data_IF_584522264538
#
_entry.id   IF_584522264538
#
_cell.length_a   1.000
_cell.length_b   1.000
_cell.length_c   1.000
_cell.angle_alpha   90.00
_cell.angle_beta   90.00
_cell.angle_gamma   90.00
#
_symmetry.space_group_name_H-M   'P 1'
#
loop_
_entity.id
_entity.type
_entity.pdbx_description
1 polymer ?
#
# COMPACT_ATOMS: atom_id res chain seq x y z
N UNK A 1 18.29 2.41 5.98
CA UNK A 1 18.11 1.22 5.46
C UNK A 1 18.92 0.91 4.68
N UNK A 2 19.70 1.40 3.47
CA UNK A 2 20.10 1.11 2.25
C UNK A 2 19.05 0.95 1.06
N UNK A 3 19.89 0.54 -0.43
CA UNK A 3 19.04 -0.05 -1.10
C UNK A 3 20.47 -1.34 -1.56
N UNK A 4 19.79 -2.62 -2.02
CA UNK A 4 17.92 -2.61 -2.20
C UNK A 4 17.41 -3.01 -1.47
N UNK A 5 15.63 -2.61 -1.40
CA UNK A 5 14.81 -2.30 -0.14
C UNK A 5 13.42 -3.58 -0.76
N UNK A 6 12.94 -4.45 0.19
CA UNK A 6 11.72 -4.68 0.29
C UNK A 6 10.74 -4.57 0.53
N UNK A 7 9.72 -4.13 -0.04
CA UNK A 7 8.36 -3.36 1.02
C UNK A 7 7.19 -4.56 0.54
N UNK A 8 6.95 -4.50 1.78
CA UNK A 8 5.70 -5.51 2.19
C UNK A 8 4.30 -4.64 2.83
N UNK A 9 3.51 -4.60 2.09
CA UNK A 9 1.94 -4.14 2.19
C UNK A 9 0.81 -4.55 1.49
N UNK A 10 -0.27 -4.30 2.37
CA UNK A 10 -1.49 -4.97 2.73
C UNK A 10 -2.61 -3.83 3.09
N UNK A 11 -3.93 -3.91 2.10
CA UNK A 11 -4.99 -3.34 2.70
C UNK A 11 -5.87 -4.93 2.38
N UNK A 12 -6.64 -5.33 3.72
CA UNK A 12 -7.76 -6.35 3.61
C UNK A 12 -8.71 -5.79 4.59
N UNK A 13 -9.72 -5.49 3.70
CA UNK A 13 -10.77 -4.98 4.12
C UNK A 13 -12.09 -6.09 4.78
N UNK A 14 -12.29 -6.23 6.40
CA UNK A 14 -13.50 -7.17 6.35
C UNK A 14 -15.15 -6.15 6.06
N UNK A 15 -15.41 -6.39 5.37
CA UNK A 15 -16.83 -5.22 4.57
C UNK A 15 -18.15 -6.15 4.63
N UNK A 16 -19.41 -5.92 5.72
CA UNK A 16 -20.35 -6.36 5.47
C UNK A 16 -21.43 -4.56 5.37
N UNK A 17 -22.80 -5.46 5.25
CA UNK A 17 -23.67 -4.56 5.01
C UNK A 17 -23.70 -3.19 3.84
N UNK A 18 -23.93 -2.33 4.13
CA UNK A 18 -23.39 -1.13 3.28
C UNK A 18 -22.44 -0.84 2.85
N UNK A 19 -20.70 -1.36 3.33
CA UNK A 19 -19.72 -1.00 2.92
C UNK A 19 -19.71 -1.95 2.00
N UNK A 20 -20.09 -3.07 2.12
CA UNK A 20 -20.02 -4.26 1.40
C UNK A 20 -20.56 -3.76 -0.29
N UNK A 21 -21.80 -3.25 -0.29
CA UNK A 21 -22.69 -2.54 -1.02
C UNK A 21 -22.02 -1.75 -2.23
N UNK A 22 -21.02 -0.96 -1.37
CA UNK A 22 -20.06 -0.29 -1.70
C UNK A 22 -19.00 -0.67 -2.74
N UNK A 23 -18.17 -1.58 -1.86
CA UNK A 23 -17.14 -2.68 -2.63
C UNK A 23 -17.89 -3.42 -3.56
N UNK A 24 -18.88 -4.08 -3.65
CA UNK A 24 -19.46 -4.45 -4.85
C UNK A 24 -20.04 -3.59 -6.22
N UNK A 25 -20.53 -2.43 -5.39
CA UNK A 25 -20.48 -1.25 -6.63
C UNK A 25 -19.23 -1.00 -7.44
N UNK A 26 -18.34 -0.94 -6.92
CA UNK A 26 -16.84 -0.36 -7.07
C UNK A 26 -16.10 -1.79 -8.23
N UNK A 27 -16.68 -2.59 -7.38
CA UNK A 27 -16.30 -3.99 -8.42
C UNK A 27 -17.07 -4.05 -9.41
N UNK A 28 -17.97 -3.34 -10.02
CA UNK A 28 -18.27 -3.32 -11.14
C UNK A 28 -16.89 -2.73 -12.09
N UNK A 29 -16.68 -2.34 -11.63
CA UNK A 29 -15.59 -1.41 -13.31
C UNK A 29 -14.11 -1.68 -12.88
N UNK A 30 -13.48 -1.60 -11.45
CA UNK A 30 -12.76 -1.37 -10.74
C UNK A 30 -11.99 -2.86 -10.15
N UNK A 31 -10.94 -2.93 -9.59
CA UNK A 31 -10.68 -4.24 -8.65
C UNK A 31 -9.44 -3.35 -7.61
N UNK A 32 -9.87 -4.32 -6.45
CA UNK A 32 -9.19 -3.67 -5.35
C UNK A 32 -7.54 -2.86 -4.99
N UNK A 33 -6.95 -3.51 -6.25
CA UNK A 33 -5.35 -3.68 -6.88
C UNK A 33 -6.12 -2.21 -7.50
N UNK A 34 -6.77 -1.73 -8.33
CA UNK A 34 -6.38 -0.25 -9.06
C UNK A 34 -7.18 0.69 -8.03
N UNK A 35 -8.48 0.20 -7.12
CA UNK A 35 -8.67 1.33 -5.96
C UNK A 35 -8.05 1.79 -5.12
N UNK A 36 -7.44 0.52 -4.15
CA UNK A 36 -6.59 0.74 -3.22
C UNK A 36 -4.81 0.58 -3.17
N UNK A 37 -4.72 -0.30 -4.11
CA UNK A 37 -3.15 -0.43 -4.30
C UNK A 37 -3.06 0.49 -4.84
N UNK A 38 -3.33 1.19 -5.98
CA UNK A 38 -2.90 2.68 -6.42
C UNK A 38 -1.87 3.55 -5.19
N UNK A 39 -2.04 3.78 -4.08
CA UNK A 39 -1.67 4.24 -2.87
C UNK A 39 -0.53 3.63 -2.59
N UNK A 40 -0.74 2.03 -2.44
CA UNK A 40 0.62 1.65 -1.85
C UNK A 40 1.63 1.43 -2.91
N UNK A 41 1.54 1.12 -4.11
CA UNK A 41 2.25 1.57 -5.37
C UNK A 41 2.70 2.78 -5.16
N UNK A 42 2.22 4.05 -5.41
CA UNK A 42 2.89 5.16 -5.57
C UNK A 42 3.72 5.40 -4.25
N UNK A 43 3.38 5.11 -2.55
CA UNK A 43 4.18 5.38 -2.02
C UNK A 43 5.65 4.23 -2.00
N UNK A 44 5.28 3.08 -2.80
CA UNK A 44 6.75 2.34 -2.97
C UNK A 44 7.55 2.82 -4.11
N UNK A 45 7.14 3.51 -5.23
CA UNK A 45 7.72 4.57 -6.13
C UNK A 45 8.51 5.55 -5.52
N UNK A 46 7.71 6.19 -4.73
CA UNK A 46 8.16 7.31 -3.39
C UNK A 46 9.46 6.87 -2.63
N UNK A 47 9.76 5.79 -2.19
CA UNK A 47 10.34 5.30 -1.40
C UNK A 47 11.73 4.84 -1.90
N UNK A 48 11.79 3.89 -2.65
CA UNK A 48 12.69 3.73 -3.84
C UNK A 48 13.68 5.05 -4.46
N UNK A 49 12.82 5.74 -5.20
CA UNK A 49 13.04 6.77 -6.32
C UNK A 49 13.67 6.07 -7.33
N UNK A 50 13.32 4.54 -7.81
CA UNK A 50 13.96 4.05 -8.67
C UNK A 50 12.66 3.60 -10.10
N UNK A 51 12.74 3.52 -11.16
CA UNK A 51 12.10 3.38 -11.96
C UNK A 51 11.59 1.67 -12.23
N UNK A 52 10.07 1.52 -12.13
CA UNK A 52 9.66 0.51 -11.93
C UNK A 52 9.75 -0.19 -13.32
N UNK A 53 9.63 -1.51 -13.19
CA UNK A 53 10.57 -2.08 -14.16
C UNK A 53 9.27 -3.47 -15.59
N UNK A 54 8.88 -4.01 -14.16
CA UNK A 54 7.67 -5.13 -14.54
C UNK A 54 6.81 -5.55 -12.98
N UNK A 55 5.93 -5.88 -13.61
CA UNK A 55 4.68 -6.27 -12.39
C UNK A 55 4.36 -7.56 -12.94
N UNK A 56 4.21 -8.50 -11.67
CA UNK A 56 3.25 -9.55 -11.74
C UNK A 56 2.02 -9.37 -11.07
N UNK A 57 1.07 -10.43 -11.10
CA UNK A 57 -0.08 -10.26 -10.39
C UNK A 57 -0.99 -11.29 -10.38
N UNK A 58 -1.86 -11.44 -9.21
CA UNK A 58 -2.74 -12.59 -9.65
C UNK A 58 -4.19 -12.48 -8.43
N UNK A 59 -4.99 -12.77 -9.19
CA UNK A 59 -6.60 -12.49 -8.69
C UNK A 59 -7.68 -13.60 -8.39
N UNK A 60 -8.26 -13.27 -7.60
CA UNK A 60 -9.41 -14.65 -7.26
C UNK A 60 -10.41 -14.35 -6.84
N UNK A 61 -11.77 -14.79 -7.40
CA UNK A 61 -13.12 -13.97 -7.17
C UNK A 61 -13.83 -15.25 -6.06
N UNK A 62 -13.71 -14.30 -4.67
CA UNK A 62 -14.50 -15.24 -3.83
C UNK A 62 -15.82 -15.46 -3.57
N UNK A 63 -16.44 -14.59 -4.12
CA UNK A 63 -17.86 -14.53 -4.22
C UNK A 63 -18.94 -14.88 -5.47
N UNK A 64 -20.30 -15.16 -5.53
CA UNK A 64 -20.75 -14.74 -6.86
C UNK A 64 -21.54 -13.63 -7.11
N UNK A 65 -21.15 -12.49 -6.19
CA UNK A 65 -21.88 -11.38 -5.29
C UNK A 65 -21.33 -9.96 -6.53
N UNK A 66 -20.19 -10.34 -7.34
CA UNK A 66 -19.07 -9.28 -8.16
C UNK A 66 -19.58 -10.08 -9.41
N UNK A 67 -18.70 -9.37 -10.84
CA UNK A 67 -18.83 -10.00 -11.98
C UNK A 67 -17.98 -10.53 -12.37
N UNK A 68 -17.81 -11.90 -13.21
CA UNK A 68 -17.19 -12.88 -13.32
C UNK A 68 -15.69 -12.53 -13.64
N UNK A 69 -15.76 -11.86 -14.28
CA UNK A 69 -14.24 -10.83 -14.64
C UNK A 69 -13.47 -10.34 -13.70
N UNK A 70 -14.07 -10.46 -12.72
CA UNK A 70 -13.37 -9.58 -11.61
C UNK A 70 -13.18 -10.06 -10.40
N UNK A 71 -12.35 -9.62 -10.00
CA UNK A 71 -11.90 -10.48 -8.34
C UNK A 71 -11.54 -9.60 -7.23
N UNK A 72 -11.78 -10.37 -5.92
CA UNK A 72 -12.06 -9.09 -4.53
C UNK A 72 -10.98 -10.02 -3.65
N UNK A 73 -10.22 -10.56 -4.17
CA UNK A 73 -8.64 -10.76 -3.73
C UNK A 73 -7.82 -10.73 -4.61
N UNK A 74 -6.22 -9.99 -4.60
CA UNK A 74 -5.43 -10.07 -5.11
C UNK A 74 -3.98 -9.64 -4.32
N UNK A 75 -2.98 -9.77 -5.23
CA UNK A 75 -1.73 -9.90 -5.25
C UNK A 75 -1.09 -9.69 -6.08
N UNK A 76 0.19 -8.59 -5.61
CA UNK A 76 1.10 -7.95 -6.66
C UNK A 76 2.04 -8.12 -6.38
N UNK A 77 3.27 -8.25 -7.03
CA UNK A 77 4.84 -7.89 -7.34
C UNK A 77 5.43 -6.78 -8.29
N UNK A 78 6.01 -5.97 -7.89
CA UNK A 78 6.73 -5.01 -8.33
C UNK A 78 8.16 -5.15 -8.78
N UNK A 79 8.99 -4.93 -9.63
CA UNK A 79 10.25 -4.88 -9.76
C UNK A 79 10.74 -3.38 -10.29
N UNK A 80 11.75 -3.12 -9.54
CA UNK A 80 12.44 -1.76 -9.64
C UNK A 80 13.81 -1.78 -10.27
N UNK A 81 14.65 -0.82 -10.43
CA UNK A 81 15.62 -0.52 -11.56
C UNK A 81 17.06 -0.89 -10.52
N UNK A 82 16.69 -0.44 -8.96
CA UNK A 82 17.72 0.08 -8.38
C UNK A 82 17.71 -2.06 -7.58
N UNK A 83 17.36 -2.81 -8.16
CA UNK A 83 17.16 -4.21 -7.55
C UNK A 83 15.84 -4.10 -5.81
N UNK A 84 15.30 -3.09 -5.86
CA UNK A 84 14.37 -3.39 -4.65
C UNK A 84 12.86 -3.52 -5.42
N UNK A 85 12.47 -4.56 -4.92
CA UNK A 85 10.89 -5.24 -4.83
C UNK A 85 9.95 -4.95 -3.99
N UNK A 86 8.83 -4.93 -4.50
CA UNK A 86 7.31 -4.48 -3.80
C UNK A 86 6.33 -5.65 -3.86
N UNK A 87 5.42 -6.37 -2.43
CA UNK A 87 4.49 -6.85 -2.34
C UNK A 87 3.72 -5.87 -1.71
N UNK A 88 1.92 -6.46 -2.67
CA UNK A 88 0.83 -5.73 -2.16
C UNK A 88 0.11 -6.62 -2.32
N UNK A 89 -1.16 -6.52 -1.18
CA UNK A 89 -2.39 -7.67 -1.41
C UNK A 89 -3.11 -6.66 -0.73
N UNK A 90 -4.29 -7.05 -1.25
CA UNK A 90 -5.54 -6.94 -1.05
C UNK A 90 -6.83 -7.39 -1.03
N UNK A 91 -7.79 -7.57 -0.37
CA UNK A 91 -9.22 -7.82 -0.54
C UNK A 91 -10.25 -7.60 0.33
N UNK A 92 -11.06 -7.66 -0.35
CA UNK A 92 -12.51 -6.95 0.21
C UNK A 92 -13.58 -7.86 0.39
N UNK A 93 -14.45 -7.90 1.64
CA UNK A 93 -15.46 -8.85 1.50
C UNK A 93 -15.74 -9.23 2.56
N UNK A 94 -16.85 -9.95 2.95
CA UNK A 94 -17.07 -10.87 4.40
C UNK A 94 -16.35 -11.92 4.76
N UNK A 95 -15.93 -12.38 3.71
CA UNK A 95 -14.77 -13.54 3.60
C UNK A 95 -13.62 -13.17 4.43
N UNK A 96 -13.27 -11.92 4.84
CA UNK A 96 -11.73 -11.60 4.70
C UNK A 96 -11.87 -11.78 6.13
N UNK A 97 -10.74 -12.06 7.03
CA UNK A 97 -10.28 -11.86 8.54
C UNK A 97 -9.31 -10.82 8.53
N UNK A 98 -10.02 -10.16 10.13
CA UNK A 98 -9.38 -9.13 10.70
C UNK A 98 -7.86 -8.62 10.86
N UNK A 99 -7.45 -10.51 11.23
CA UNK A 99 -6.20 -10.65 11.87
C UNK A 99 -5.07 -10.28 10.78
N UNK A 100 -5.55 -10.46 9.22
CA UNK A 100 -4.56 -10.37 8.11
C UNK A 100 -4.08 -9.07 7.81
N UNK A 101 -5.61 -8.00 8.71
CA UNK A 101 -5.65 -6.52 8.10
C UNK A 101 -4.47 -5.62 7.39
N UNK A 102 -3.28 -6.07 8.32
CA UNK A 102 -1.60 -4.48 8.42
C UNK A 102 -0.84 -5.28 8.34
N UNK A 103 -0.33 -5.07 6.95
CA UNK A 103 1.29 -5.31 6.96
C UNK A 103 1.55 -4.18 6.45
N UNK A 104 2.67 -3.23 6.77
CA UNK A 104 3.51 -2.09 6.53
C UNK A 104 4.62 -2.01 6.99
N UNK A 105 6.05 -3.05 5.86
CA UNK A 105 7.19 -3.05 6.13
C UNK A 105 8.11 -2.38 4.94
N UNK A 106 9.17 -1.87 5.27
CA UNK A 106 9.91 -1.63 4.62
C UNK A 106 11.57 -1.98 4.82
N UNK A 107 12.47 -3.36 4.31
CA UNK A 107 13.21 -4.30 4.69
C UNK A 107 14.31 -3.32 3.65
N UNK A 108 15.66 -3.37 4.27
CA UNK A 108 16.95 -3.47 3.65
C UNK A 108 17.96 -3.51 4.08
N UNK A 109 19.03 -3.54 3.22
CA UNK A 109 20.43 -4.51 4.01
C UNK A 109 21.12 -4.14 5.48
N UNK A 110 20.90 -2.95 5.97
CA UNK A 110 20.61 -2.04 7.01
C UNK A 110 20.14 -2.11 8.09
N UNK A 111 18.59 -2.85 7.94
CA UNK A 111 17.05 -3.38 9.09
C UNK A 111 16.15 -2.65 8.51
N UNK A 112 15.47 -2.36 9.04
CA UNK A 112 13.78 -2.39 8.81
C UNK A 112 13.11 -1.89 9.37
N UNK A 113 12.18 -0.51 8.45
CA UNK A 113 10.78 -0.11 9.27
C UNK A 113 9.72 -0.26 8.99
N UNK A 114 8.58 -0.62 10.20
CA UNK A 114 7.84 -1.21 10.02
C UNK A 114 6.97 -0.13 10.76
N UNK A 115 5.43 0.40 10.54
CA UNK A 115 4.34 0.82 10.84
C UNK A 115 3.48 -0.57 11.69
N UNK A 116 3.32 0.05 13.27
CA UNK A 116 2.78 -1.26 13.77
C UNK A 116 2.08 -0.58 14.82
N UNK A 117 0.76 -1.25 15.18
CA UNK A 117 0.08 -0.58 16.15
C UNK A 117 0.36 -0.16 17.60
N UNK A 118 0.22 0.85 17.91
CA UNK A 118 0.50 1.29 19.45
C UNK A 118 0.03 0.54 20.63
N UNK A 119 -1.56 -0.35 20.21
CA UNK A 119 -2.25 -1.22 21.03
C UNK A 119 -2.14 -2.52 19.76
N UNK A 120 -2.38 -3.66 20.73
CA UNK A 120 -2.71 -4.90 20.60
C UNK A 120 -4.04 -4.71 19.59
N UNK A 121 -4.62 -3.48 19.30
CA UNK A 121 -5.75 -3.40 19.02
C UNK A 121 -6.09 -4.29 17.60
N UNK A 122 -6.29 -5.35 18.04
CA UNK A 122 -7.42 -5.88 16.90
C UNK A 122 -8.76 -5.24 16.95
N UNK A 123 -8.70 -4.26 16.22
CA UNK A 123 -9.65 -3.65 15.42
C UNK A 123 -11.07 -4.60 14.32
N UNK A 124 -11.46 -4.33 15.24
CA UNK A 124 -13.24 -5.19 14.60
C UNK A 124 -13.46 -4.67 13.34
N UNK A 125 -12.56 -3.33 12.72
CA UNK A 125 -13.02 -2.36 12.16
C UNK A 125 -11.77 -2.01 11.06
N UNK A 126 -11.76 -3.39 10.40
CA UNK A 126 -10.64 -3.05 9.14
C UNK A 126 -11.10 -2.05 7.90
N UNK A 127 -12.80 -1.89 7.91
CA UNK A 127 -12.84 -1.18 6.65
C UNK A 127 -13.59 0.34 7.44
N UNK A 128 -12.79 0.69 8.50
CA UNK A 128 -12.57 2.45 8.96
C UNK A 128 -11.43 3.31 8.55
N UNK A 129 -11.70 3.69 7.36
CA UNK A 129 -10.46 4.47 6.91
C UNK A 129 -9.38 5.07 7.99
N UNK A 130 -10.28 5.69 9.14
CA UNK A 130 -8.74 6.36 10.16
C UNK A 130 -8.07 4.97 10.52
N UNK A 131 -8.32 3.69 10.28
CA UNK A 131 -7.07 2.51 10.60
C UNK A 131 -6.50 2.45 9.65
N UNK A 132 -6.51 2.96 7.77
CA UNK A 132 -5.60 2.91 6.96
C UNK A 132 -4.63 3.59 7.02
N UNK A 133 -5.25 5.14 7.16
CA UNK A 133 -3.89 5.71 7.38
C UNK A 133 -3.11 6.30 8.25
N UNK A 134 -3.19 5.65 9.43
CA UNK A 134 -2.56 5.45 11.04
C UNK A 134 -1.34 5.01 10.74
N UNK A 135 -0.14 5.83 11.07
CA UNK A 135 1.28 5.44 11.15
C UNK A 135 2.31 6.26 11.92
N UNK A 136 1.31 6.79 12.92
CA UNK A 136 1.85 7.31 14.49
C UNK A 136 2.58 6.51 15.11
N UNK A 137 3.52 5.05 14.75
CA UNK A 137 3.66 4.25 15.42
C UNK A 137 4.85 3.33 14.59
N UNK A 138 5.52 3.39 14.62
CA UNK A 138 7.40 3.23 14.13
C UNK A 138 8.10 1.92 15.09
N UNK A 139 8.21 0.99 14.59
CA UNK A 139 9.32 -0.08 15.47
C UNK A 139 10.69 -0.16 14.00
N UNK A 140 11.75 0.71 14.48
CA UNK A 140 12.82 0.73 13.63
C UNK A 140 13.99 -0.55 14.25
N UNK A 141 14.34 -1.65 13.18
CA UNK A 141 15.22 -2.50 13.74
C UNK A 141 16.84 -2.11 12.45
N UNK A 142 17.99 -2.59 13.31
CA UNK A 142 19.36 -1.99 12.76
C UNK A 142 20.02 -3.61 12.34
N UNK A 143 20.17 -3.68 11.24
CA UNK A 143 20.91 -5.11 11.14
C UNK A 143 22.19 -5.32 11.51
N UNK A 144 22.80 -4.53 12.03
CA UNK A 144 24.30 -4.51 12.92
C UNK A 144 24.71 -5.48 13.80
N UNK A 145 25.51 -6.22 13.47
CA UNK A 145 25.54 -7.31 14.64
C UNK A 145 27.49 -7.03 15.14
N UNK A 146 27.20 -7.66 16.54
CA UNK A 146 28.99 -7.25 16.97
C UNK A 146 29.88 -8.51 16.65
N UNK A 147 30.76 -8.28 17.33
CA UNK A 147 32.00 -9.91 17.04
C UNK A 147 31.52 -11.19 16.99
N UNK A 148 30.07 -10.65 17.98
CA UNK A 148 29.84 -12.24 19.15
C UNK A 148 28.98 -12.93 17.76
N UNK A 149 27.95 -11.78 16.81
CA UNK A 149 27.25 -12.26 15.95
C UNK A 149 25.65 -11.97 16.65
N UNK A 150 25.35 -10.79 17.73
CA UNK A 150 24.57 -10.69 18.52
C UNK A 150 24.05 -8.88 18.13
N UNK A 151 23.25 -8.50 17.75
CA UNK A 151 22.29 -7.62 17.38
C UNK A 151 23.30 -6.12 17.83
N UNK A 152 23.65 -5.63 17.66
CA UNK A 152 24.51 -3.81 18.30
C UNK A 152 23.26 -3.37 19.08
N UNK A 153 22.08 -3.15 18.63
CA UNK A 153 21.02 -2.43 18.96
C UNK A 153 20.09 -2.91 19.45
N UNK A 154 19.00 -3.03 20.30
CA UNK A 154 17.93 -3.20 20.28
C UNK A 154 16.73 -2.64 19.69
N UNK A 155 15.69 -3.12 19.26
CA UNK A 155 14.41 -2.68 18.45
C UNK A 155 14.02 -1.78 19.25
N UNK A 156 13.65 -0.22 18.24
CA UNK A 156 13.83 1.19 18.48
C UNK A 156 11.90 1.33 18.11
N UNK A 157 11.24 1.75 19.50
CA UNK A 157 9.94 2.10 18.86
C UNK A 157 9.87 3.49 19.01
N UNK A 158 9.07 4.31 17.98
CA UNK A 158 9.26 5.49 18.08
C UNK A 158 7.43 5.85 17.74
N UNK A 159 7.39 6.70 19.08
CA UNK A 159 5.42 7.23 18.74
C UNK A 159 5.55 8.51 18.30
N UNK A 160 5.14 8.88 17.58
CA UNK A 160 4.41 10.37 17.05
C UNK A 160 2.79 10.73 17.84
N UNK A 161 2.87 11.88 18.61
CA UNK A 161 1.55 12.20 19.30
C UNK A 161 0.83 13.03 18.38
N UNK A 162 1.20 12.91 17.64
CA UNK A 162 0.54 14.57 15.90
C UNK A 162 0.19 13.07 14.86
N UNK A 163 -0.53 12.08 14.63
CA UNK A 163 -1.04 11.73 13.76
C UNK A 163 -2.49 12.59 12.94
N UNK A 164 -2.29 13.01 11.90
CA UNK A 164 -3.48 13.49 11.49
C UNK A 164 -4.76 12.68 11.33
N UNK A 165 -6.14 13.13 11.43
CA UNK A 165 -6.87 12.19 11.13
C UNK A 165 -6.83 12.36 9.47
N UNK A 166 -8.05 11.26 8.96
CA UNK A 166 -8.32 11.41 7.18
C UNK A 166 -8.82 12.39 6.90
N UNK A 167 -9.16 13.30 8.10
CA UNK A 167 -10.00 14.39 7.30
C UNK A 167 -8.88 15.66 7.58
N UNK A 168 -7.76 15.65 8.51
CA UNK A 168 -6.84 17.14 8.18
C UNK A 168 -6.09 16.47 6.98
N UNK A 169 -5.89 14.80 6.52
CA UNK A 169 -5.11 14.58 5.60
C UNK A 169 -6.16 15.38 3.99
N UNK A 170 -7.12 14.89 4.01
CA UNK A 170 -8.17 15.42 2.95
C UNK A 170 -8.22 17.14 2.82
N UNK A 171 -8.16 17.49 4.10
CA UNK A 171 -8.29 19.32 4.39
C UNK A 171 -6.62 19.80 3.91
N UNK A 172 -5.54 19.25 4.07
CA UNK A 172 -4.02 19.70 3.49
C UNK A 172 -4.18 19.12 2.41
N UNK A 173 -4.71 18.42 2.14
CA UNK A 173 -4.42 18.10 -0.15
C UNK A 173 -5.00 19.45 -0.52
N UNK A 174 -6.40 19.44 -0.10
CA UNK A 174 -7.26 20.56 -0.65
C UNK A 174 -7.10 21.85 -0.53
N UNK A 175 -6.21 22.21 0.51
CA UNK A 175 -5.77 23.52 0.76
C UNK A 175 -4.29 23.71 -0.06
N UNK A 176 -3.49 22.83 -0.29
CA UNK A 176 -2.16 22.58 -1.11
C UNK A 176 -2.63 22.98 -2.80
N UNK A 177 -3.32 21.93 -2.83
CA UNK A 177 -4.20 22.13 -4.42
C UNK A 177 -5.07 24.03 -4.60
N UNK A 178 -5.25 24.34 -3.60
CA UNK A 178 -5.91 25.58 -3.97
C UNK A 178 -5.06 26.58 -3.82
N UNK A 179 -3.84 26.65 -3.23
CA UNK A 179 -2.70 27.42 -2.50
C UNK A 179 -1.64 27.28 -3.82
N UNK A 180 -2.09 26.46 -4.71
CA UNK A 180 -0.90 25.66 -5.82
C UNK A 180 -1.73 26.81 -7.17
N UNK A 181 -2.97 26.88 -7.51
CA UNK A 181 -3.71 27.42 -8.23
C UNK A 181 -3.59 28.51 -8.18
N UNK A 182 -3.75 29.17 -6.72
CA UNK A 182 -3.46 30.90 -6.28
C UNK A 182 -1.97 31.25 -6.79
N UNK A 183 -1.19 30.65 -6.06
CA UNK A 183 0.43 30.92 -6.49
C UNK A 183 1.13 30.63 -7.78
N UNK A 184 0.30 30.16 -8.66
CA UNK A 184 1.22 29.70 -9.84
C UNK A 184 1.86 28.71 -9.72
N UNK A 185 1.81 27.20 -8.82
CA UNK A 185 2.78 26.53 -8.77
C UNK A 185 2.35 25.68 -9.50
N UNK A 186 3.79 25.37 -10.01
CA UNK A 186 3.93 24.08 -11.38
C UNK A 186 3.50 22.14 -10.56
N UNK A 187 2.78 21.96 -10.29
CA UNK A 187 2.27 20.53 -10.47
C UNK A 187 2.63 19.44 -11.39
N UNK A 188 3.82 19.76 -12.42
CA UNK A 188 3.72 18.23 -13.30
C UNK A 188 4.55 17.16 -12.82
N UNK A 189 5.16 17.34 -11.71
CA UNK A 189 5.91 16.03 -11.07
C UNK A 189 4.68 15.44 -10.10
N UNK A 190 3.77 16.19 -9.44
CA UNK A 190 2.79 15.26 -9.16
C UNK A 190 1.94 14.32 -9.60
N UNK A 191 1.82 15.55 -11.09
CA UNK A 191 0.80 14.77 -12.17
C UNK A 191 1.63 13.32 -12.73
N UNK A 192 2.52 13.74 -13.38
CA UNK A 192 3.90 12.37 -13.42
C UNK A 192 3.67 11.41 -12.67
N UNK A 193 3.59 11.39 -11.50
CA UNK A 193 3.94 10.39 -10.05
C UNK A 193 2.73 9.64 -10.06
N UNK A 194 1.18 10.49 -10.21
CA UNK A 194 -0.19 10.24 -10.28
C UNK A 194 0.00 9.61 -11.24
N UNK A 195 0.28 9.70 -12.37
CA UNK A 195 0.01 8.94 -13.85
C UNK A 195 0.60 7.34 -13.90
N UNK A 196 2.03 7.78 -13.33
CA UNK A 196 2.63 6.46 -13.26
C UNK A 196 1.86 5.22 -12.28
N UNK A 197 2.13 5.80 -11.20
CA UNK A 197 1.14 5.08 -9.92
C UNK A 197 -0.01 4.13 -10.49
N UNK A 198 -1.20 5.22 -11.44
CA UNK A 198 -2.19 4.56 -12.07
C UNK A 198 -1.67 3.57 -13.21
N UNK A 199 -0.50 4.01 -13.97
CA UNK A 199 -0.03 2.80 -15.06
C UNK A 199 0.39 1.25 -14.63
N UNK A 200 0.82 1.59 -13.09
CA UNK A 200 1.49 0.48 -12.59
C UNK A 200 0.47 -0.59 -12.29
N UNK A 201 -0.73 0.13 -11.56
CA UNK A 201 -2.02 -0.31 -10.89
C UNK A 201 -2.63 -1.29 -12.18
N UNK A 202 -3.05 -0.21 -13.37
CA UNK A 202 -3.49 -0.98 -14.53
C UNK A 202 -2.85 -2.73 -14.98
N UNK A 203 -1.56 -2.09 -15.27
CA UNK A 203 -0.82 -2.87 -15.64
C UNK A 203 -0.85 -4.27 -14.74
N UNK A 204 -0.56 -4.54 -13.22
CA UNK A 204 -1.31 -5.70 -12.53
C UNK A 204 -2.83 -5.46 -12.82
N UNK A 205 -3.60 -5.27 -12.87
CA UNK A 205 -4.73 -6.07 -13.29
C UNK A 205 -4.81 -6.69 -14.58
N UNK A 206 -4.29 -5.70 -15.60
CA UNK A 206 -3.51 -6.94 -16.45
C UNK A 206 -2.77 -8.13 -16.45
N UNK A 207 -2.33 -7.91 -15.70
CA UNK A 207 -1.17 -9.21 -15.59
C UNK A 207 -2.00 -10.28 -14.82
N UNK A 208 -2.94 -9.73 -13.84
CA UNK A 208 -4.07 -11.02 -13.59
C UNK A 208 -4.76 -11.50 -14.23
N UNK A 209 -5.49 -10.47 -15.19
CA UNK A 209 -6.31 -11.13 -16.31
C UNK A 209 -5.40 -11.79 -17.64
N UNK A 210 -4.36 -11.68 -17.85
CA UNK A 210 -3.03 -12.70 -18.93
C UNK A 210 -2.57 -13.71 -17.91
N UNK A 211 -2.45 -13.66 -16.78
CA UNK A 211 -1.58 -14.46 -16.05
C UNK A 211 -0.13 -14.65 -16.42
N UNK A 212 0.50 -13.59 -16.25
CA UNK A 212 1.97 -13.26 -17.03
C UNK A 212 2.45 -12.18 -16.36
N UNK A 213 3.69 -11.66 -16.72
CA UNK A 213 4.64 -10.18 -16.18
C UNK A 213 4.33 -9.71 -17.52
N UNK A 214 4.12 -8.42 -16.62
CA UNK A 214 3.92 -7.00 -17.77
C UNK A 214 5.04 -6.06 -17.11
N UNK A 215 5.96 -6.28 -18.60
CA UNK A 215 7.09 -5.11 -18.63
C UNK A 215 6.12 -3.83 -18.20
N UNK A 216 7.15 -2.61 -18.22
CA UNK A 216 6.80 -1.18 -17.39
C UNK A 216 7.64 -0.73 -18.42
N UNK A 217 7.35 0.41 -19.20
CA UNK A 217 8.29 1.28 -19.98
C UNK A 217 8.62 2.32 -19.64
#
# INVERSE_FOLDING_TARGET
MGKPLAMRMNLNQQSSGDTWNVHKNLMSSLSPIVDCGVHYLDVMCQITESKPLSVSAIGIRLTEEIPNDNYNYGQLQIRFADGSVGWYECAWGPMISETAFFIKDVIGPKGSVSIISEDDIHSSDSDNIENHTRNNCLKIHSSELDNNGEFVSPNKKVVYDEDPSHQDLCDNEQSYFYDSIINDIDLKDHLEDSYKSLQIALACDQAVKTGGTIELD
#
